data_IF_510150666056
#
_entry.id   IF_510150666056
#
_cell.length_a   1.000
_cell.length_b   1.000
_cell.length_c   1.000
_cell.angle_alpha   90.00
_cell.angle_beta   90.00
_cell.angle_gamma   90.00
#
_symmetry.space_group_name_H-M   'P 1'
#
loop_
_entity.id
_entity.type
_entity.pdbx_description
1 polymer ?
#
# COMPACT_ATOMS: atom_id res chain seq x y z
N UNK A 1 9.22 35.26 5.06
CA UNK A 1 9.58 35.23 3.23
C UNK A 1 9.01 33.43 2.64
N UNK A 2 8.18 33.89 2.11
CA UNK A 2 7.82 32.36 1.17
C UNK A 2 9.36 32.09 0.81
N UNK A 3 9.43 30.79 1.35
CA UNK A 3 10.88 30.79 0.57
C UNK A 3 10.83 29.92 -0.91
N UNK A 4 12.17 30.40 -1.50
CA UNK A 4 11.96 29.87 -2.65
C UNK A 4 12.75 28.32 -2.63
N UNK A 5 11.14 27.84 -3.28
CA UNK A 5 11.06 26.18 -3.74
C UNK A 5 12.56 26.48 -4.41
N UNK A 6 13.61 25.48 -4.00
CA UNK A 6 14.66 25.18 -4.62
C UNK A 6 14.28 24.28 -5.79
N UNK A 7 13.90 24.59 -6.69
CA UNK A 7 14.18 24.26 -8.30
C UNK A 7 14.85 23.61 -9.03
N UNK A 8 14.60 22.12 -8.71
CA UNK A 8 15.39 20.89 -8.87
C UNK A 8 15.89 20.99 -10.06
N UNK A 9 16.58 21.12 -10.55
CA UNK A 9 17.32 21.18 -11.85
C UNK A 9 17.62 19.88 -12.36
N UNK A 10 18.18 18.80 -11.42
CA UNK A 10 18.66 17.44 -12.08
C UNK A 10 17.83 16.65 -10.79
N UNK A 11 18.04 15.01 -11.38
CA UNK A 11 17.99 13.91 -10.55
C UNK A 11 18.89 14.63 -9.36
N UNK A 12 20.52 14.59 -9.14
CA UNK A 12 20.95 14.90 -7.96
C UNK A 12 20.71 16.46 -7.42
N UNK A 13 19.62 16.75 -7.51
CA UNK A 13 19.16 17.94 -6.59
C UNK A 13 17.91 17.22 -5.85
N UNK A 14 17.44 16.26 -6.67
CA UNK A 14 16.08 15.67 -5.66
C UNK A 14 16.36 14.92 -4.65
N UNK A 15 17.83 13.90 -5.22
CA UNK A 15 18.28 13.49 -4.25
C UNK A 15 18.54 14.33 -2.77
N UNK A 16 19.23 15.62 -3.21
CA UNK A 16 19.01 16.69 -2.07
C UNK A 16 18.07 16.78 -1.34
N UNK A 17 16.98 17.07 -1.70
CA UNK A 17 15.83 16.97 -1.43
C UNK A 17 15.10 16.07 -0.41
N UNK A 18 15.52 15.03 -1.09
CA UNK A 18 15.19 13.25 -0.52
C UNK A 18 15.96 12.98 1.19
N UNK A 19 17.25 13.73 0.96
CA UNK A 19 17.81 13.17 1.73
C UNK A 19 17.42 14.20 3.55
N UNK A 20 17.37 15.96 2.60
CA UNK A 20 16.43 16.37 3.64
C UNK A 20 15.11 15.97 4.15
N UNK A 21 14.27 15.31 3.28
CA UNK A 21 12.82 14.59 3.72
C UNK A 21 13.15 13.79 4.58
N UNK A 22 14.06 12.63 4.32
CA UNK A 22 14.93 11.67 5.91
C UNK A 22 15.14 12.42 6.65
N UNK A 23 15.67 13.27 6.81
CA UNK A 23 16.06 13.98 8.13
C UNK A 23 14.89 14.82 9.02
N UNK A 24 14.07 15.39 8.49
CA UNK A 24 12.69 15.96 8.52
C UNK A 24 11.91 15.09 9.38
N UNK A 25 11.24 14.24 8.88
CA UNK A 25 10.57 13.19 9.29
C UNK A 25 11.19 11.84 10.37
N UNK A 26 12.55 11.93 10.36
CA UNK A 26 13.32 11.28 11.68
C UNK A 26 13.60 9.94 11.29
N UNK A 27 13.43 9.46 10.14
CA UNK A 27 14.18 8.30 9.89
C UNK A 27 15.10 7.84 9.73
N UNK A 28 16.25 9.07 9.59
CA UNK A 28 17.72 8.66 9.09
C UNK A 28 18.65 7.97 10.06
N UNK A 29 18.20 7.14 10.73
CA UNK A 29 18.64 6.07 11.72
C UNK A 29 20.12 5.58 10.88
N UNK A 30 21.04 5.27 11.69
CA UNK A 30 22.41 4.39 11.26
C UNK A 30 21.84 3.29 10.16
N UNK A 31 20.72 2.68 10.44
CA UNK A 31 21.05 1.51 9.54
C UNK A 31 19.71 1.85 8.01
N UNK A 32 19.92 2.88 8.24
CA UNK A 32 18.90 3.79 6.86
C UNK A 32 19.65 4.96 6.39
N UNK A 33 20.17 5.45 7.08
CA UNK A 33 21.45 6.92 6.27
C UNK A 33 22.49 5.78 5.34
N UNK A 34 22.36 4.34 5.83
CA UNK A 34 23.90 3.85 5.50
C UNK A 34 23.31 3.15 4.41
N UNK A 35 22.24 3.27 4.03
CA UNK A 35 21.56 2.30 2.65
C UNK A 35 22.16 3.06 1.26
N UNK A 36 22.52 3.15 0.30
CA UNK A 36 22.19 3.57 -1.04
C UNK A 36 21.09 2.98 -2.02
N UNK A 37 20.71 4.07 -1.90
CA UNK A 37 19.26 3.83 -2.89
C UNK A 37 19.44 3.92 -4.19
N UNK A 38 19.14 3.35 -5.17
CA UNK A 38 19.34 2.89 -6.31
C UNK A 38 18.11 3.04 -7.39
N UNK A 39 18.19 3.02 -8.77
CA UNK A 39 16.27 2.64 -9.45
C UNK A 39 16.77 1.42 -10.28
N UNK A 40 15.69 -0.04 -9.90
CA UNK A 40 16.19 -1.14 -10.20
C UNK A 40 14.55 -1.50 -10.89
N UNK A 41 14.94 -1.51 -11.94
CA UNK A 41 14.10 -1.77 -13.33
C UNK A 41 13.52 -3.57 -13.13
N UNK A 42 12.60 -3.99 -13.19
CA UNK A 42 12.44 -5.43 -13.05
C UNK A 42 12.00 -5.79 -14.80
N UNK A 43 11.93 -7.00 -14.90
CA UNK A 43 12.12 -7.52 -16.33
C UNK A 43 10.17 -7.20 -16.74
N UNK A 44 9.80 -7.05 -18.12
CA UNK A 44 8.75 -7.20 -18.54
C UNK A 44 8.49 -8.03 -19.16
N UNK A 45 7.24 -8.79 -19.31
CA UNK A 45 6.78 -10.16 -19.83
C UNK A 45 7.20 -10.31 -21.10
N UNK A 46 6.40 -9.03 -21.75
CA UNK A 46 6.38 -9.38 -23.01
C UNK A 46 6.91 -7.34 -23.59
N UNK A 47 7.21 -7.53 -24.71
CA UNK A 47 7.53 -6.40 -25.46
C UNK A 47 5.99 -5.44 -26.18
N UNK A 48 4.85 -6.25 -26.03
CA UNK A 48 3.65 -6.32 -26.95
C UNK A 48 2.36 -5.62 -26.13
N UNK A 49 1.94 -4.77 -26.26
CA UNK A 49 0.26 -4.34 -25.40
C UNK A 49 -0.36 -5.49 -25.41
N UNK A 50 -0.72 -5.40 -24.38
CA UNK A 50 -1.76 -6.98 -23.74
C UNK A 50 -3.30 -7.08 -24.04
N UNK A 51 -3.65 -5.38 -23.55
CA UNK A 51 -5.27 -5.22 -23.64
C UNK A 51 -4.92 -3.44 -23.80
N UNK A 52 -6.75 -2.97 -24.02
CA UNK A 52 -6.94 -1.68 -24.61
C UNK A 52 -6.82 -1.82 -26.15
N UNK A 53 -7.06 -0.51 -26.69
CA UNK A 53 -7.48 0.09 -28.02
C UNK A 53 -5.91 0.07 -28.65
N UNK A 54 -4.57 -0.76 -27.55
CA UNK A 54 -3.58 -0.97 -28.50
C UNK A 54 -2.74 -2.07 -28.51
N UNK A 55 -3.68 -2.77 -27.86
CA UNK A 55 -3.25 -4.40 -27.63
C UNK A 55 -2.73 -4.95 -28.98
N UNK A 56 -1.55 -5.88 -29.31
CA UNK A 56 -0.70 -6.12 -30.71
C UNK A 56 0.34 -5.03 -31.01
N UNK A 57 0.81 -4.20 -30.05
CA UNK A 57 1.22 -3.02 -30.96
C UNK A 57 2.47 -3.14 -29.74
N UNK A 58 3.76 -2.53 -30.17
CA UNK A 58 4.96 -2.60 -29.53
C UNK A 58 4.50 -1.50 -28.08
N UNK A 59 4.89 -2.11 -26.92
CA UNK A 59 5.25 -1.35 -25.67
C UNK A 59 5.82 0.07 -26.19
N UNK A 60 5.68 1.40 -25.38
CA UNK A 60 6.06 2.74 -25.64
C UNK A 60 7.18 2.59 -24.52
N UNK A 61 8.61 3.08 -24.88
CA UNK A 61 9.46 3.25 -24.08
C UNK A 61 9.85 4.57 -24.05
N UNK A 62 9.25 5.36 -24.75
CA UNK A 62 9.69 6.68 -24.46
C UNK A 62 8.03 7.94 -24.56
N UNK A 63 7.71 8.95 -24.28
CA UNK A 63 6.90 9.87 -23.80
C UNK A 63 6.50 10.27 -25.53
N UNK A 64 7.26 10.08 -26.38
CA UNK A 64 7.21 10.73 -27.84
C UNK A 64 6.35 9.65 -28.79
N UNK A 65 5.97 8.50 -28.38
CA UNK A 65 5.49 7.02 -28.67
C UNK A 65 3.94 7.10 -28.35
N UNK A 66 3.59 7.72 -26.86
CA UNK A 66 2.33 8.18 -26.43
C UNK A 66 1.59 8.92 -26.99
N UNK A 67 0.70 8.69 -28.07
CA UNK A 67 -0.22 9.08 -28.43
C UNK A 67 -0.56 10.83 -28.30
N UNK A 68 -1.40 10.92 -27.38
CA UNK A 68 -1.95 12.14 -27.31
C UNK A 68 -1.56 12.93 -25.58
N UNK A 69 -1.40 13.86 -25.22
CA UNK A 69 -1.29 14.44 -24.06
C UNK A 69 -2.28 14.17 -23.10
N UNK A 70 -3.47 13.82 -23.12
CA UNK A 70 -4.22 13.17 -22.35
C UNK A 70 -3.82 11.72 -21.83
N UNK A 71 -3.10 11.19 -22.42
CA UNK A 71 -2.83 9.62 -22.43
C UNK A 71 -1.28 10.22 -21.48
N UNK A 72 -0.33 10.75 -21.93
CA UNK A 72 0.90 11.44 -20.68
C UNK A 72 0.71 11.84 -19.57
N UNK A 73 -0.45 12.77 -19.58
CA UNK A 73 -1.18 13.27 -18.29
C UNK A 73 -1.60 12.01 -17.29
N UNK A 74 -2.55 11.68 -17.64
CA UNK A 74 -3.09 9.98 -17.03
C UNK A 74 -1.74 9.31 -16.27
N UNK A 75 -0.81 8.79 -17.40
CA UNK A 75 0.79 8.08 -17.35
C UNK A 75 1.41 8.91 -16.13
N UNK A 76 1.22 9.95 -15.94
CA UNK A 76 2.06 10.89 -15.17
C UNK A 76 1.31 11.08 -13.53
N UNK A 77 -0.14 11.06 -13.97
CA UNK A 77 -0.28 10.83 -12.30
C UNK A 77 -1.04 9.57 -11.52
N UNK A 78 -0.71 8.45 -12.57
CA UNK A 78 -0.86 7.17 -12.34
C UNK A 78 0.72 6.89 -11.24
N UNK A 79 1.56 7.60 -12.02
CA UNK A 79 3.38 7.43 -11.45
C UNK A 79 2.95 8.46 -9.59
N UNK A 80 2.55 9.46 -10.35
CA UNK A 80 2.77 10.81 -8.88
C UNK A 80 1.36 9.59 -7.67
N UNK A 81 0.58 9.29 -7.88
CA UNK A 81 -0.50 8.67 -6.92
C UNK A 81 0.00 7.59 -6.52
N UNK A 82 0.80 6.72 -7.23
CA UNK A 82 1.77 5.92 -6.69
C UNK A 82 2.45 6.17 -6.06
N UNK A 83 3.51 6.93 -6.28
CA UNK A 83 4.74 7.28 -5.27
C UNK A 83 4.63 8.09 -4.57
N UNK A 84 3.31 8.52 -4.46
CA UNK A 84 3.16 9.54 -3.05
C UNK A 84 2.75 8.37 -1.63
N UNK A 85 2.22 7.00 -1.98
CA UNK A 85 1.64 6.27 -0.92
C UNK A 85 3.06 5.71 -0.50
N UNK A 86 4.15 5.78 -0.74
CA UNK A 86 5.24 5.23 -0.42
C UNK A 86 6.27 6.06 -0.08
N UNK A 87 5.89 7.57 -0.26
CA UNK A 87 6.49 8.28 0.90
C UNK A 87 5.25 8.74 2.22
N UNK A 88 4.64 7.64 2.46
CA UNK A 88 3.35 8.40 3.05
C UNK A 88 3.45 7.43 4.07
N UNK A 89 3.71 5.93 3.24
CA UNK A 89 3.50 5.02 4.80
C UNK A 89 4.64 5.02 5.36
N UNK A 90 5.94 5.45 5.23
CA UNK A 90 7.16 5.39 5.87
C UNK A 90 7.25 6.76 6.81
N UNK A 91 6.20 7.80 6.84
CA UNK A 91 5.64 9.02 7.29
C UNK A 91 4.71 8.45 8.25
N UNK A 92 3.63 7.73 8.35
CA UNK A 92 2.66 7.06 9.23
C UNK A 92 3.51 6.18 10.18
N UNK A 93 5.06 5.47 9.75
CA UNK A 93 5.44 4.30 10.53
C UNK A 93 6.55 4.76 11.51
N UNK A 94 7.05 5.95 11.16
CA UNK A 94 8.29 6.41 11.99
C UNK A 94 8.63 6.92 13.34
N UNK A 95 7.27 6.10 13.71
CA UNK A 95 7.49 5.85 15.46
C UNK A 95 7.49 5.16 16.12
N UNK A 96 7.51 4.14 15.31
CA UNK A 96 7.56 2.54 15.58
C UNK A 96 8.78 1.95 16.31
N UNK A 97 9.89 2.86 15.61
CA UNK A 97 11.00 2.58 16.09
C UNK A 97 11.24 2.05 17.62
N UNK A 98 10.81 3.18 18.25
CA UNK A 98 11.05 3.42 19.69
C UNK A 98 10.41 2.41 20.65
N UNK A 99 9.09 1.81 19.73
CA UNK A 99 8.20 0.54 20.60
C UNK A 99 8.58 -0.68 20.34
N UNK A 100 9.31 -1.15 19.45
CA UNK A 100 9.92 -2.41 18.45
C UNK A 100 9.67 -3.71 19.42
N UNK A 101 8.47 -4.41 19.06
CA UNK A 101 8.71 -6.07 20.29
C UNK A 101 9.95 -6.69 20.28
N UNK A 102 10.57 -6.44 19.29
CA UNK A 102 12.24 -7.36 19.21
C UNK A 102 13.12 -6.53 17.92
N UNK A 103 14.39 -6.80 18.44
CA UNK A 103 15.02 -6.41 17.31
C UNK A 103 14.89 -7.06 15.95
N UNK A 104 14.51 -7.92 15.86
CA UNK A 104 13.73 -8.78 14.20
C UNK A 104 12.73 -8.12 13.98
N UNK A 105 11.75 -7.61 14.64
CA UNK A 105 10.94 -6.49 14.19
C UNK A 105 11.21 -5.38 13.70
N UNK A 106 12.22 -4.78 14.58
CA UNK A 106 12.46 -3.39 14.11
C UNK A 106 13.48 -3.46 13.09
N UNK A 107 14.38 -4.87 12.73
CA UNK A 107 15.19 -4.98 11.36
C UNK A 107 13.92 -5.02 10.07
N UNK A 108 12.98 -5.36 10.50
CA UNK A 108 11.63 -6.02 9.56
C UNK A 108 10.89 -4.44 9.02
N UNK A 109 11.49 -3.51 10.07
CA UNK A 109 9.94 -2.16 9.67
C UNK A 109 11.01 -1.33 9.35
N UNK A 110 12.60 -1.36 9.57
CA UNK A 110 13.71 -0.85 8.69
C UNK A 110 14.17 -1.04 7.33
N UNK A 111 13.67 -2.18 6.65
CA UNK A 111 13.28 -3.15 5.77
C UNK A 111 12.41 -2.33 5.33
N UNK A 112 11.08 -2.78 5.56
CA UNK A 112 9.89 -1.74 4.92
C UNK A 112 10.57 -0.59 4.26
N UNK A 113 10.67 0.21 5.84
CA UNK A 113 10.63 1.68 5.14
C UNK A 113 11.94 1.67 4.63
N UNK A 114 12.88 1.01 4.16
CA UNK A 114 13.66 1.60 2.84
C UNK A 114 13.38 1.23 1.63
N UNK A 115 12.73 -0.20 1.71
CA UNK A 115 12.31 -0.67 -0.20
C UNK A 115 11.10 0.21 -0.01
N UNK A 116 10.38 0.65 0.66
CA UNK A 116 9.42 2.07 0.59
C UNK A 116 9.89 3.49 -0.15
N UNK A 117 10.83 4.13 0.58
CA UNK A 117 11.58 4.84 0.05
C UNK A 117 12.49 4.57 -1.03
N UNK A 118 12.70 3.46 -1.72
CA UNK A 118 13.30 3.22 -2.55
C UNK A 118 12.40 3.16 -3.78
N UNK A 119 10.72 2.49 -3.36
CA UNK A 119 9.95 2.90 -4.09
C UNK A 119 9.42 4.16 -4.56
N UNK A 120 9.43 4.98 -3.56
CA UNK A 120 8.82 6.71 -4.29
C UNK A 120 10.10 7.17 -4.85
N UNK A 121 11.52 6.51 -4.67
CA UNK A 121 12.55 7.07 -5.43
C UNK A 121 12.51 6.56 -6.73
N UNK A 122 12.08 5.00 -7.28
CA UNK A 122 12.13 4.72 -8.27
C UNK A 122 10.67 6.22 -9.16
N UNK A 123 9.29 5.56 -8.45
CA UNK A 123 8.54 7.13 -9.32
C UNK A 123 8.97 7.82 -9.61
N UNK A 124 10.02 8.60 -8.64
CA UNK A 124 10.13 10.28 -8.72
C UNK A 124 11.14 10.11 -9.94
N UNK A 125 12.02 9.19 -9.88
CA UNK A 125 13.08 8.82 -11.35
C UNK A 125 12.52 8.67 -12.66
N UNK A 126 11.37 7.97 -12.86
CA UNK A 126 10.30 7.48 -13.83
C UNK A 126 10.09 9.30 -14.40
N UNK A 127 9.06 9.73 -13.57
CA UNK A 127 8.75 11.29 -13.50
C UNK A 127 9.95 12.34 -14.08
N UNK A 128 10.98 12.50 -13.32
CA UNK A 128 12.57 13.02 -13.65
C UNK A 128 12.88 12.51 -15.09
N UNK A 129 12.73 11.75 -15.59
CA UNK A 129 13.54 11.45 -17.00
C UNK A 129 12.47 11.03 -17.85
N UNK A 130 11.59 11.32 -17.72
CA UNK A 130 10.41 10.97 -18.74
C UNK A 130 9.69 12.03 -19.19
N UNK A 131 9.44 12.96 -18.07
CA UNK A 131 8.43 14.15 -17.81
C UNK A 131 8.85 15.10 -17.58
N UNK A 132 10.29 15.15 -17.94
CA UNK A 132 10.66 17.10 -18.09
C UNK A 132 10.07 17.66 -17.14
N UNK A 133 10.07 19.12 -17.56
CA UNK A 133 9.97 20.11 -16.43
C UNK A 133 8.45 19.44 -15.20
N UNK A 134 7.61 18.95 -15.77
CA UNK A 134 6.10 18.78 -15.24
C UNK A 134 6.89 17.62 -14.26
N UNK A 135 7.56 16.74 -14.28
CA UNK A 135 7.51 15.55 -13.79
C UNK A 135 8.63 15.99 -12.30
N UNK A 136 9.41 16.96 -12.76
CA UNK A 136 10.51 17.26 -11.83
C UNK A 136 9.63 17.96 -10.61
N UNK A 137 8.94 18.91 -11.26
CA UNK A 137 7.58 19.43 -10.02
C UNK A 137 7.02 18.75 -9.62
N UNK A 138 6.45 17.47 -9.87
CA UNK A 138 5.63 16.41 -9.09
C UNK A 138 6.85 15.32 -8.44
N UNK A 139 7.75 15.37 -8.79
CA UNK A 139 8.43 14.53 -7.71
C UNK A 139 9.06 15.47 -6.64
N UNK A 140 8.97 16.52 -6.87
CA UNK A 140 9.25 17.66 -5.91
C UNK A 140 8.07 17.68 -4.65
N UNK A 141 6.86 17.59 -5.06
CA UNK A 141 5.62 17.85 -4.53
C UNK A 141 4.99 16.39 -3.41
N UNK A 142 5.61 15.43 -3.78
CA UNK A 142 5.50 14.21 -2.92
C UNK A 142 6.78 14.01 -1.86
N UNK A 143 7.94 14.75 -1.94
CA UNK A 143 8.68 15.00 -0.82
C UNK A 143 7.97 16.55 0.32
N UNK A 144 7.22 16.96 -0.19
CA UNK A 144 6.83 18.44 0.48
C UNK A 144 4.79 18.16 1.03
N UNK A 145 4.85 16.89 0.23
CA UNK A 145 3.29 16.28 1.32
C UNK A 145 3.92 16.19 2.43
N UNK A 146 3.27 16.14 3.72
CA UNK A 146 3.08 14.92 4.85
C UNK A 146 1.92 14.47 4.98
N UNK A 147 2.12 13.48 5.35
CA UNK A 147 0.77 12.45 6.01
C UNK A 147 0.15 12.79 7.61
N UNK A 148 1.36 12.74 8.56
CA UNK A 148 0.84 13.84 9.58
C UNK A 148 0.31 15.29 9.82
N UNK A 149 0.02 15.80 8.21
CA UNK A 149 -0.12 17.16 8.06
C UNK A 149 -1.79 17.20 7.41
N UNK A 150 -2.21 15.69 6.90
CA UNK A 150 -2.90 15.40 6.16
C UNK A 150 -2.88 15.69 4.74
N UNK A 151 -1.94 15.75 4.34
CA UNK A 151 -1.93 16.42 3.43
C UNK A 151 -1.27 15.35 1.73
N UNK A 152 -1.16 13.88 2.19
CA UNK A 152 -1.60 12.85 1.16
C UNK A 152 -2.20 12.70 0.25
N UNK A 153 -2.27 12.35 -1.05
CA UNK A 153 -3.25 12.81 -1.69
C UNK A 153 -4.47 11.23 -1.57
N UNK A 154 -4.25 10.22 -1.08
CA UNK A 154 -5.34 9.23 -0.74
C UNK A 154 -5.40 9.22 0.90
N UNK A 155 -6.62 9.32 1.09
CA UNK A 155 -7.30 9.32 2.60
C UNK A 155 -6.49 8.46 3.40
N UNK A 156 -6.43 6.73 3.51
CA UNK A 156 -5.84 5.84 4.14
C UNK A 156 -4.40 6.37 4.50
N UNK A 157 -3.79 6.90 3.66
CA UNK A 157 -2.35 7.13 3.67
C UNK A 157 -2.25 8.42 4.65
N UNK A 158 -3.06 8.75 5.22
CA UNK A 158 -3.21 10.40 6.07
C UNK A 158 -3.97 9.21 7.56
N UNK A 159 -4.30 8.63 7.62
CA UNK A 159 -4.47 7.79 8.98
C UNK A 159 -3.36 7.40 10.11
N UNK A 160 -3.21 7.03 11.17
CA UNK A 160 -2.27 7.60 12.08
C UNK A 160 -1.85 5.53 12.29
N UNK A 161 -0.68 5.67 11.86
CA UNK A 161 -0.24 3.82 12.61
C UNK A 161 1.01 4.42 13.41
N UNK A 162 0.09 3.86 14.70
CA UNK A 162 0.71 4.57 16.41
C UNK A 162 1.11 3.38 16.85
N UNK A 163 0.80 1.95 16.76
CA UNK A 163 0.80 0.66 17.66
C UNK A 163 1.83 -0.44 16.15
N UNK A 164 2.18 -1.50 16.77
CA UNK A 164 2.62 -2.51 16.12
C UNK A 164 1.14 -3.11 15.60
N UNK A 165 -0.07 -3.49 15.83
CA UNK A 165 -1.09 -4.00 15.29
C UNK A 165 -1.42 -3.19 14.46
N UNK A 166 -1.04 -1.86 14.31
CA UNK A 166 -1.73 -0.92 12.93
C UNK A 166 -0.78 -1.57 12.28
N UNK A 167 0.85 -1.61 12.45
CA UNK A 167 1.69 -1.56 11.25
C UNK A 167 1.42 -3.38 10.66
N UNK A 168 1.21 -4.36 11.72
CA UNK A 168 1.06 -5.36 10.59
C UNK A 168 -0.37 -5.80 10.09
N UNK A 169 -1.49 -5.05 10.89
CA UNK A 169 -2.62 -5.09 9.66
C UNK A 169 -2.62 -4.11 8.54
N UNK A 170 -2.04 -3.00 8.47
CA UNK A 170 -1.83 -2.03 7.45
C UNK A 170 -0.51 -2.92 6.34
N UNK A 171 0.23 -3.80 6.70
CA UNK A 171 1.42 -4.35 5.68
C UNK A 171 0.45 -5.44 5.22
N UNK A 172 -0.06 -6.30 6.38
CA UNK A 172 -1.04 -7.09 5.84
C UNK A 172 -2.21 -6.56 4.33
N UNK A 173 -2.52 -5.19 4.70
CA UNK A 173 -4.04 -5.11 3.90
C UNK A 173 -3.53 -4.01 3.38
N UNK A 174 -3.23 -3.15 3.69
CA UNK A 174 -3.10 -1.54 2.44
C UNK A 174 -1.79 -2.14 2.01
N UNK A 175 -1.01 -2.28 2.28
CA UNK A 175 0.41 -3.22 0.98
C UNK A 175 0.00 -4.09 -0.02
N UNK A 176 -1.16 -4.69 0.78
CA UNK A 176 -1.80 -5.23 -0.70
C UNK A 176 -2.58 -4.89 -1.30
N UNK A 177 -3.16 -3.74 -1.07
CA UNK A 177 -3.41 -2.99 -2.11
C UNK A 177 -2.71 -2.41 -3.15
N UNK A 178 -1.48 -2.03 -2.52
CA UNK A 178 -0.05 -1.80 -3.23
C UNK A 178 0.34 -2.70 -4.07
N UNK A 179 0.09 -4.42 -3.60
CA UNK A 179 0.22 -5.23 -4.75
C UNK A 179 -0.38 -5.38 -5.92
N UNK A 180 -2.06 -4.87 -5.54
CA UNK A 180 -2.64 -4.77 -6.61
C UNK A 180 -2.81 -3.97 -7.86
N UNK A 181 -2.18 -2.69 -7.04
CA UNK A 181 -1.84 -1.74 -8.18
C UNK A 181 -1.22 -1.70 -8.97
N UNK A 182 0.20 -2.34 -8.25
CA UNK A 182 1.53 -2.36 -9.06
C UNK A 182 1.32 -3.81 -10.00
N UNK A 183 0.65 -4.90 -9.33
CA UNK A 183 0.26 -5.78 -10.90
C UNK A 183 -0.46 -5.39 -12.11
N UNK A 184 -1.56 -4.60 -11.39
CA UNK A 184 -2.45 -4.07 -12.39
C UNK A 184 -1.53 -2.79 -13.34
N UNK A 185 -0.54 -2.41 -12.61
CA UNK A 185 0.38 -1.08 -13.81
C UNK A 185 1.48 -1.66 -13.85
N UNK A 186 1.96 -2.95 -13.56
CA UNK A 186 3.06 -3.91 -14.72
C UNK A 186 2.76 -4.16 -16.03
N UNK A 187 1.57 -4.13 -16.17
CA UNK A 187 0.79 -4.70 -18.01
C UNK A 187 0.98 -3.27 -18.57
N UNK A 188 0.89 -2.47 -17.87
CA UNK A 188 1.34 -0.98 -18.97
C UNK A 188 1.24 -0.69 -20.25
N UNK A 189 1.02 -0.44 -20.68
CA UNK A 189 1.74 0.56 -22.40
C UNK A 189 3.01 0.85 -22.52
N UNK A 190 3.15 1.89 -21.28
CA UNK A 190 4.51 2.34 -21.24
C UNK A 190 5.70 1.43 -20.43
N UNK A 191 6.69 0.82 -20.92
CA UNK A 191 7.71 -0.20 -20.73
C UNK A 191 8.34 0.20 -19.31
N UNK A 192 9.02 1.25 -19.41
CA UNK A 192 9.50 2.34 -17.83
C UNK A 192 8.78 1.78 -16.61
N UNK A 193 7.49 2.25 -16.81
CA UNK A 193 6.38 2.13 -15.55
C UNK A 193 6.31 0.53 -15.39
N UNK A 194 6.13 -0.39 -16.58
CA UNK A 194 6.24 -1.85 -15.99
C UNK A 194 7.44 -2.12 -15.20
N UNK A 195 8.47 -2.32 -16.09
CA UNK A 195 9.93 -2.32 -15.40
C UNK A 195 10.03 -2.09 -14.06
N UNK A 196 9.38 -0.74 -13.38
CA UNK A 196 10.05 -0.44 -12.17
C UNK A 196 8.69 -0.79 -11.37
N UNK A 197 7.40 -1.47 -11.57
CA UNK A 197 6.41 -2.02 -11.15
C UNK A 197 6.87 -3.60 -10.47
N UNK A 198 7.43 -3.97 -11.22
CA UNK A 198 7.71 -5.13 -12.13
C UNK A 198 9.17 -5.56 -10.88
N UNK A 199 9.63 -4.44 -10.32
CA UNK A 199 10.54 -4.68 -9.54
C UNK A 199 10.53 -4.77 -8.14
N UNK A 200 9.16 -3.42 -7.50
CA UNK A 200 8.15 -3.22 -6.60
C UNK A 200 7.65 -4.10 -5.98
N UNK A 201 6.96 -5.12 -7.00
CA UNK A 201 6.70 -6.37 -6.86
C UNK A 201 6.70 -7.26 -6.44
N UNK A 202 8.29 -7.72 -5.76
CA UNK A 202 9.29 -8.39 -5.32
C UNK A 202 9.28 -8.12 -4.31
N UNK A 203 9.68 -6.71 -3.97
CA UNK A 203 10.42 -6.54 -2.16
C UNK A 203 8.28 -6.16 -1.63
N UNK A 204 7.23 -5.85 -2.34
CA UNK A 204 6.22 -5.86 -1.34
C UNK A 204 5.67 -7.25 -1.11
N UNK A 205 6.24 -8.26 -1.38
CA UNK A 205 6.11 -9.65 -0.86
C UNK A 205 6.65 -9.62 0.47
N UNK A 206 7.34 -9.09 0.57
CA UNK A 206 8.28 -9.06 1.97
C UNK A 206 7.56 -8.21 2.86
N UNK A 207 6.68 -6.97 2.79
CA UNK A 207 6.19 -6.28 3.15
C UNK A 207 4.79 -6.90 3.84
N UNK A 208 3.92 -7.54 3.02
CA UNK A 208 2.58 -8.05 2.96
C UNK A 208 3.39 -9.82 4.18
N UNK A 209 4.23 -9.98 3.95
CA UNK A 209 4.49 -11.21 4.55
C UNK A 209 4.86 -11.32 6.19
N UNK A 210 5.75 -10.12 6.30
CA UNK A 210 5.47 -9.48 8.11
C UNK A 210 4.32 -9.19 8.10
N UNK A 211 3.63 -8.38 7.66
CA UNK A 211 1.96 -8.44 8.32
C UNK A 211 1.05 -9.68 8.84
N UNK A 212 1.52 -10.26 7.62
CA UNK A 212 0.53 -12.17 7.80
C UNK A 212 0.93 -12.67 9.00
N UNK A 213 2.90 -12.40 9.18
CA UNK A 213 3.48 -13.07 10.13
C UNK A 213 3.05 -12.92 11.46
N UNK A 214 3.57 -11.31 11.40
CA UNK A 214 3.23 -10.82 12.55
C UNK A 214 2.02 -10.72 13.62
N UNK A 215 0.45 -11.00 12.28
CA UNK A 215 -0.54 -10.86 12.97
C UNK A 215 -0.43 -12.85 13.40
N UNK A 216 -0.49 -13.56 12.66
CA UNK A 216 -0.33 -14.95 13.11
C UNK A 216 0.52 -15.35 14.66
N UNK A 217 1.78 -14.51 14.78
CA UNK A 217 2.38 -14.28 16.12
C UNK A 217 1.55 -13.69 16.90
N UNK A 218 0.94 -12.73 17.37
CA UNK A 218 0.25 -11.98 17.88
C UNK A 218 -1.28 -13.22 18.17
N UNK A 219 -1.95 -13.94 17.60
CA UNK A 219 -3.02 -14.70 17.64
C UNK A 219 -2.07 -15.88 18.42
N UNK A 220 -1.36 -16.52 17.65
CA UNK A 220 -0.31 -17.27 18.36
C UNK A 220 -0.13 -17.24 19.92
N UNK A 221 0.39 -16.13 20.45
CA UNK A 221 0.25 -15.74 21.39
C UNK A 221 -0.54 -15.37 22.37
N UNK A 222 -1.58 -14.96 21.85
CA UNK A 222 -3.48 -14.91 22.71
C UNK A 222 -3.32 -14.10 23.85
N UNK A 223 -2.57 -12.96 23.56
CA UNK A 223 -2.56 -11.79 24.78
C UNK A 223 -3.41 -10.64 24.47
N UNK A 224 -3.21 -10.21 23.58
CA UNK A 224 -4.27 -9.55 22.80
C UNK A 224 -5.91 -9.72 22.82
N UNK A 225 -6.28 -9.22 23.03
CA UNK A 225 -7.95 -9.85 23.02
C UNK A 225 -8.69 -9.96 21.51
N UNK A 226 -8.57 -11.06 21.12
CA UNK A 226 -9.60 -11.03 19.94
C UNK A 226 -10.35 -10.23 19.28
N UNK A 227 -11.40 -9.55 19.94
CA UNK A 227 -12.51 -8.49 19.65
C UNK A 227 -11.30 -7.31 19.56
N UNK A 228 -10.67 -7.26 19.65
CA UNK A 228 -9.44 -6.12 19.70
C UNK A 228 -8.65 -5.87 18.52
N UNK A 229 -7.89 -6.98 18.21
CA UNK A 229 -7.38 -8.00 16.60
C UNK A 229 -8.69 -7.58 16.14
N UNK A 230 -10.17 -7.99 16.05
CA UNK A 230 -10.75 -7.55 14.58
C UNK A 230 -11.08 -6.17 14.36
N UNK A 231 -11.24 -5.45 15.84
CA UNK A 231 -11.54 -3.95 15.24
C UNK A 231 -10.15 -3.17 13.70
N UNK A 232 -9.05 -3.72 14.60
CA UNK A 232 -8.37 -3.10 13.68
C UNK A 232 -8.24 -3.61 12.52
N UNK A 233 -8.76 -5.01 12.20
CA UNK A 233 -8.91 -5.62 10.87
C UNK A 233 -10.25 -4.92 10.17
N UNK A 234 -11.28 -4.95 10.48
CA UNK A 234 -12.21 -3.78 10.57
C UNK A 234 -11.42 -2.55 10.12
N UNK A 235 -10.73 -2.22 10.49
CA UNK A 235 -10.26 -0.53 10.37
C UNK A 235 -9.56 -0.41 9.11
N UNK A 236 -8.52 -1.16 8.79
CA UNK A 236 -7.96 -1.60 7.67
C UNK A 236 -8.15 -2.02 6.60
N UNK A 237 -8.93 -3.25 6.77
CA UNK A 237 -9.89 -3.95 5.70
C UNK A 237 -10.69 -3.05 4.70
N UNK A 238 -11.38 -2.11 5.79
CA UNK A 238 -12.11 -1.27 4.80
C UNK A 238 -12.01 -0.29 4.30
N UNK A 239 -11.04 0.56 4.71
CA UNK A 239 -9.67 1.66 4.09
C UNK A 239 -9.18 1.36 2.94
N UNK A 240 -8.48 -0.06 2.86
CA UNK A 240 -8.05 -0.71 1.25
C UNK A 240 -9.50 -0.78 0.52
N UNK A 241 -10.54 -0.88 1.06
CA UNK A 241 -11.42 -0.87 -0.05
C UNK A 241 -11.87 0.13 -0.94
N UNK A 242 -11.40 1.80 0.16
CA UNK A 242 -11.64 2.69 -0.98
C UNK A 242 -10.34 3.06 -1.43
N UNK A 243 -9.63 2.52 -1.52
CA UNK A 243 -8.33 2.80 -2.48
C UNK A 243 -8.42 2.51 -4.05
N UNK A 244 -9.01 1.64 -4.18
CA UNK A 244 -9.59 0.91 -5.58
C UNK A 244 -10.77 2.09 -6.21
N UNK A 245 -10.47 3.07 -5.38
CA UNK A 245 -11.79 4.83 -6.03
C UNK A 245 -13.26 4.21 -6.73
N UNK A 246 -13.86 5.17 -7.13
CA UNK A 246 -15.16 4.95 -7.43
C UNK A 246 -15.49 3.42 -8.21
N UNK A 247 -16.53 3.04 -7.82
CA UNK A 247 -17.08 1.73 -8.70
C UNK A 247 -17.03 2.34 -10.29
N UNK A 248 -17.70 3.16 -10.79
CA UNK A 248 -17.88 3.36 -12.08
C UNK A 248 -16.76 4.59 -12.19
N UNK A 249 -15.98 4.45 -13.04
CA UNK A 249 -14.90 5.64 -13.17
C UNK A 249 -14.48 6.00 -14.74
N UNK A 250 -14.48 7.07 -14.95
CA UNK A 250 -14.17 7.51 -16.34
C UNK A 250 -12.45 7.32 -16.74
N UNK A 251 -11.85 7.65 -15.65
CA UNK A 251 -10.67 7.81 -15.43
C UNK A 251 -9.87 6.21 -15.27
N UNK A 252 -10.35 5.03 -14.71
CA UNK A 252 -9.77 3.84 -14.78
C UNK A 252 -10.62 3.29 -15.93
N UNK A 253 -11.48 3.83 -16.91
CA UNK A 253 -12.29 3.70 -18.03
C UNK A 253 -10.93 4.18 -18.94
N UNK A 254 -10.37 5.03 -19.24
CA UNK A 254 -9.40 5.59 -20.25
C UNK A 254 -8.10 5.32 -19.98
N UNK A 255 -7.66 4.86 -18.53
CA UNK A 255 -6.45 3.90 -18.33
C UNK A 255 -6.46 2.71 -18.92
N UNK A 256 -7.22 1.52 -18.82
CA UNK A 256 -7.24 0.65 -19.58
C UNK A 256 -7.51 0.46 -21.26
N UNK A 257 -8.40 1.50 -21.36
CA UNK A 257 -8.72 1.46 -23.34
C UNK A 257 -7.38 2.13 -23.65
N UNK A 258 -6.49 3.41 -22.96
CA UNK A 258 -5.14 3.16 -23.29
C UNK A 258 -3.96 2.36 -23.09
N UNK A 259 -4.27 0.95 -22.44
CA UNK A 259 -3.22 0.39 -22.19
C UNK A 259 -2.84 0.52 -21.05
N UNK A 260 -2.64 1.99 -20.12
CA UNK A 260 -1.75 1.94 -19.12
C UNK A 260 -2.11 0.95 -17.90
N UNK A 261 -3.53 0.69 -17.35
CA UNK A 261 -3.44 0.38 -16.56
C UNK A 261 -4.26 -1.36 -16.57
N UNK A 262 -4.06 -2.53 -16.48
CA UNK A 262 -5.02 -3.18 -16.70
C UNK A 262 -5.43 -3.72 -15.37
N UNK A 263 -6.41 -5.18 -15.86
CA UNK A 263 -7.31 -6.24 -14.48
C UNK A 263 -6.18 -6.69 -14.14
N UNK A 264 -6.46 -6.58 -12.68
CA UNK A 264 -5.23 -7.48 -11.95
C UNK A 264 -4.95 -8.59 -12.22
N UNK A 265 -6.07 -9.73 -12.94
CA UNK A 265 -5.71 -11.09 -13.59
C UNK A 265 -5.47 -10.79 -15.07
N UNK A 266 -5.40 -9.41 -15.91
CA UNK A 266 -5.44 -9.10 -17.15
C UNK A 266 -4.82 -10.54 -18.32
N UNK A 267 -3.72 -10.95 -17.75
CA UNK A 267 -3.20 -11.74 -18.47
C UNK A 267 -3.41 -13.66 -18.82
N UNK A 268 -4.75 -13.61 -17.51
CA UNK A 268 -5.03 -14.79 -17.14
C UNK A 268 -6.48 -14.82 -17.90
N UNK A 269 -6.88 -13.34 -17.80
CA UNK A 269 -8.44 -13.50 -17.94
C UNK A 269 -9.29 -13.36 -19.32
N UNK A 270 -9.72 -14.51 -19.62
CA UNK A 270 -10.14 -15.09 -21.11
C UNK A 270 -11.35 -13.98 -21.33
N UNK A 271 -12.00 -13.41 -20.86
CA UNK A 271 -13.37 -12.28 -20.72
C UNK A 271 -12.90 -11.14 -21.01
N UNK A 272 -13.77 -10.48 -21.74
CA UNK A 272 -13.96 -9.33 -21.87
C UNK A 272 -14.30 -8.60 -20.92
N UNK A 273 -13.11 -7.65 -20.73
CA UNK A 273 -13.23 -6.51 -19.44
C UNK A 273 -14.70 -5.31 -19.41
N UNK A 274 -15.04 -5.37 -18.42
CA UNK A 274 -16.35 -4.59 -18.24
C UNK A 274 -15.92 -3.67 -17.89
N UNK A 275 -15.92 -2.29 -18.81
CA UNK A 275 -15.22 -1.13 -18.53
C UNK A 275 -15.58 0.02 -17.61
N UNK A 276 -16.83 -0.68 -17.25
CA UNK A 276 -17.18 0.44 -15.89
C UNK A 276 -17.59 -0.25 -14.53
N UNK A 277 -16.58 -1.38 -14.64
CA UNK A 277 -16.50 -2.27 -13.69
C UNK A 277 -15.14 -2.57 -13.10
N UNK A 278 -14.18 -1.90 -13.74
CA UNK A 278 -12.96 -2.03 -13.17
C UNK A 278 -12.20 -2.39 -11.87
N UNK A 279 -12.40 -1.32 -11.51
CA UNK A 279 -12.49 -1.04 -9.98
C UNK A 279 -13.06 -1.62 -9.31
N UNK A 280 -14.37 -1.91 -8.96
CA UNK A 280 -15.24 -2.72 -8.38
C UNK A 280 -14.46 -4.39 -8.53
N UNK A 281 -14.54 -4.85 -9.76
CA UNK A 281 -13.72 -5.90 -9.97
C UNK A 281 -12.87 -5.79 -9.18
N UNK A 282 -11.31 -5.53 -9.34
CA UNK A 282 -10.14 -5.41 -8.54
C UNK A 282 -10.51 -5.46 -6.98
N UNK A 283 -11.56 -4.58 -6.41
CA UNK A 283 -12.10 -5.07 -4.97
C UNK A 283 -12.63 -5.86 -4.77
N UNK A 284 -13.03 -6.63 -5.37
CA UNK A 284 -13.75 -8.01 -5.07
C UNK A 284 -12.66 -8.72 -5.18
N UNK A 285 -11.89 -8.88 -6.27
CA UNK A 285 -10.71 -9.94 -5.91
C UNK A 285 -9.91 -9.87 -4.40
N UNK A 286 -9.32 -8.29 -4.34
CA UNK A 286 -8.69 -8.14 -2.93
C UNK A 286 -9.62 -8.64 -2.00
N UNK A 287 -10.87 -8.70 -1.83
CA UNK A 287 -11.71 -8.87 -0.76
C UNK A 287 -11.69 -10.44 -0.51
N UNK A 288 -11.77 -11.12 -1.94
CA UNK A 288 -11.58 -12.53 -1.98
C UNK A 288 -10.30 -12.89 -1.08
N UNK A 289 -9.19 -12.38 -1.43
CA UNK A 289 -7.49 -12.61 -1.28
C UNK A 289 -7.32 -12.30 0.36
N UNK A 290 -8.10 -11.35 1.15
CA UNK A 290 -8.40 -11.21 2.38
C UNK A 290 -9.11 -12.07 2.80
N UNK A 291 -9.94 -12.43 2.43
CA UNK A 291 -11.15 -13.48 2.88
C UNK A 291 -9.86 -15.18 3.54
N UNK A 292 -9.27 -15.18 2.38
CA UNK A 292 -9.03 -16.72 2.28
C UNK A 292 -7.80 -16.37 3.16
N UNK A 293 -6.96 -15.04 3.62
CA UNK A 293 -5.78 -14.60 4.73
C UNK A 293 -6.59 -15.09 6.73
N UNK A 294 -7.71 -14.27 6.16
CA UNK A 294 -8.58 -14.47 7.28
C UNK A 294 -8.82 -16.13 7.81
N UNK A 295 -9.24 -16.55 6.71
CA UNK A 295 -9.35 -18.21 7.19
C UNK A 295 -8.43 -18.81 7.79
N UNK A 296 -6.77 -18.54 7.14
CA UNK A 296 -5.82 -18.64 7.48
C UNK A 296 -5.27 -18.34 8.68
N UNK A 297 -5.55 -16.99 9.40
CA UNK A 297 -5.32 -16.63 10.20
C UNK A 297 -5.93 -17.31 11.69
N UNK A 298 -6.87 -17.96 11.58
CA UNK A 298 -7.87 -18.55 12.01
C UNK A 298 -7.74 -20.18 12.56
N UNK A 299 -7.16 -20.93 11.71
CA UNK A 299 -6.43 -21.73 11.95
C UNK A 299 -5.01 -21.86 13.72
N UNK A 300 -4.53 -20.74 13.87
CA UNK A 300 -4.03 -20.48 14.94
C UNK A 300 -4.54 -19.78 16.14
N UNK A 301 -6.01 -19.69 16.35
CA UNK A 301 -6.62 -19.35 17.58
C UNK A 301 -6.65 -20.30 18.32
N UNK A 302 -6.60 -20.28 19.68
CA UNK A 302 -6.86 -21.36 20.37
C UNK A 302 -8.05 -21.75 20.68
N UNK A 303 -8.29 -22.89 21.13
CA UNK A 303 -9.46 -23.77 21.57
C UNK A 303 -10.92 -23.18 21.73
N UNK A 304 -11.76 -22.89 21.31
CA UNK A 304 -12.98 -22.03 21.26
C UNK A 304 -12.98 -20.39 21.46
N UNK A 305 -12.28 -20.29 20.94
CA UNK A 305 -11.67 -18.88 20.32
C UNK A 305 -13.05 -18.30 19.16
N UNK A 306 -13.75 -17.12 19.38
CA UNK A 306 -14.30 -16.85 18.01
C UNK A 306 -13.74 -16.43 16.40
N UNK A 307 -13.74 -16.82 15.59
CA UNK A 307 -13.05 -16.65 14.24
C UNK A 307 -13.71 -15.34 13.97
N UNK A 308 -12.12 -14.64 13.37
CA UNK A 308 -11.94 -13.86 12.71
C UNK A 308 -13.16 -13.82 11.73
N UNK A 309 -13.33 -12.47 10.92
CA UNK A 309 -14.27 -12.37 9.49
C UNK A 309 -13.43 -11.07 8.82
N UNK A 310 -13.70 -11.37 7.57
CA UNK A 310 -13.10 -9.76 6.87
C UNK A 310 -14.59 -8.97 6.81
N UNK A 311 -14.78 -7.69 7.02
CA UNK A 311 -15.56 -7.07 7.18
C UNK A 311 -16.25 -6.97 5.80
N UNK A 312 -17.75 -6.87 5.62
CA UNK A 312 -18.37 -6.40 4.64
C UNK A 312 -18.25 -5.05 3.30
N UNK A 313 -17.49 -5.85 2.56
CA UNK A 313 -17.26 -4.66 1.29
C UNK A 313 -17.90 -2.80 1.27
N UNK A 314 -19.03 -2.99 1.91
CA UNK A 314 -20.00 -1.46 1.87
C UNK A 314 -19.57 -1.19 3.50
N UNK A 315 -19.13 -1.77 4.13
CA UNK A 315 -18.88 -1.47 5.78
C UNK A 315 -17.75 -0.10 5.62
N UNK A 316 -18.07 0.93 6.58
CA UNK A 316 -16.85 2.04 6.94
C UNK A 316 -16.47 2.69 5.16
N UNK A 317 -17.41 2.65 4.18
CA UNK A 317 -16.61 3.61 3.15
C UNK A 317 -16.96 5.00 3.24
N UNK A 318 -15.86 5.73 2.36
CA UNK A 318 -15.52 6.89 2.15
C UNK A 318 -15.88 7.14 0.69
N UNK A 319 -15.49 6.28 0.02
CA UNK A 319 -15.37 6.42 -1.53
C UNK A 319 -16.44 5.23 -2.52
N UNK A 320 -17.11 5.83 -3.42
CA UNK A 320 -18.04 5.41 -4.43
C UNK A 320 -19.00 4.90 -3.88
N UNK A 321 -19.93 4.32 -4.82
CA UNK A 321 -21.36 4.16 -4.45
C UNK A 321 -21.88 3.61 -2.82
N UNK A 322 -21.24 3.27 -2.17
CA UNK A 322 -21.28 2.70 -0.52
C UNK A 322 -21.26 3.93 0.11
N UNK A 323 -20.63 5.22 -0.45
CA UNK A 323 -19.78 6.32 0.65
C UNK A 323 -20.93 6.74 1.38
N UNK A 324 -20.44 6.78 2.53
CA UNK A 324 -21.79 7.13 3.75
C UNK A 324 -22.52 6.50 4.16
N UNK A 325 -22.79 5.32 3.38
CA UNK A 325 -24.08 4.16 3.92
C UNK A 325 -23.81 3.53 5.31
N UNK A 326 -24.94 3.16 5.42
CA UNK A 326 -24.34 2.39 6.77
C UNK A 326 -24.89 0.88 6.76
N UNK A 327 -24.30 0.53 7.33
CA UNK A 327 -24.17 -1.06 7.20
C UNK A 327 -23.27 -1.72 8.10
N UNK A 328 -24.05 -2.57 8.92
CA UNK A 328 -23.44 -3.67 9.46
C UNK A 328 -21.83 -4.24 9.12
N UNK A 329 -20.80 -4.34 10.06
CA UNK A 329 -19.47 -4.90 9.59
C UNK A 329 -19.37 -6.04 9.40
N UNK A 330 -20.03 -6.70 9.76
CA UNK A 330 -20.48 -8.95 9.83
C UNK A 330 -21.31 -8.78 8.78
N UNK A 331 -22.53 -8.42 9.13
CA UNK A 331 -23.71 -9.24 8.72
C UNK A 331 -23.74 -8.42 7.01
N UNK A 332 -23.50 -7.23 6.84
CA UNK A 332 -23.89 -6.48 5.92
C UNK A 332 -25.19 -5.68 5.72
N UNK A 333 -26.61 -5.71 6.78
CA UNK A 333 -27.56 -5.39 7.18
C UNK A 333 -27.59 -3.95 7.16
N UNK A 334 -28.44 -3.30 6.25
CA UNK A 334 -28.24 -1.87 6.25
C UNK A 334 -28.93 -1.52 8.06
N UNK A 335 -27.44 -0.38 8.67
CA UNK A 335 -28.33 0.19 9.98
C UNK A 335 -28.98 1.69 9.85
N UNK A 336 -29.66 1.86 10.55
CA UNK A 336 -29.80 3.15 10.60
C UNK A 336 -29.08 4.23 11.31
N UNK A 337 -29.10 5.72 11.28
CA UNK A 337 -27.97 6.60 11.79
C UNK A 337 -28.10 6.40 13.30
N UNK A 338 -29.18 6.30 14.48
CA UNK A 338 -29.11 5.97 15.38
C UNK A 338 -28.24 4.65 15.48
N UNK A 339 -28.60 3.47 14.77
CA UNK A 339 -27.76 1.97 15.59
C UNK A 339 -26.28 2.34 14.45
N UNK A 340 -25.65 3.03 14.06
CA UNK A 340 -24.79 2.90 12.87
C UNK A 340 -23.52 3.78 14.08
N UNK A 341 -23.67 5.16 14.95
CA UNK A 341 -22.70 5.33 15.59
C UNK A 341 -22.23 4.29 16.61
N UNK A 342 -22.83 3.78 17.18
CA UNK A 342 -22.64 3.10 18.84
C UNK A 342 -22.05 1.32 17.62
N UNK A 343 -22.79 1.29 16.57
CA UNK A 343 -22.41 -0.26 15.54
C UNK A 343 -20.37 0.59 15.52
N UNK A 344 -20.20 1.54 15.21
CA UNK A 344 -19.10 1.73 14.75
C UNK A 344 -17.67 1.58 16.25
N UNK A 345 -18.88 2.52 17.24
CA UNK A 345 -17.64 2.39 18.38
C UNK A 345 -17.33 0.81 18.92
N UNK A 346 -18.34 -0.02 18.57
CA UNK A 346 -18.01 -1.59 18.80
C UNK A 346 -17.55 -2.09 17.62
N UNK A 347 -17.06 -1.91 16.71
CA UNK A 347 -16.69 -2.20 15.71
C UNK A 347 -15.23 -1.72 14.70
N UNK A 348 -15.22 -0.94 15.36
CA UNK A 348 -13.79 -0.15 15.04
C UNK A 348 -13.29 0.50 16.54
N UNK A 349 -11.46 0.61 16.45
CA UNK A 349 -10.59 0.95 17.44
C UNK A 349 -11.18 2.62 18.29
N UNK A 350 -11.74 2.89 18.90
CA UNK A 350 -11.59 3.74 19.63
C UNK A 350 -10.68 4.69 20.68
N UNK A 351 -10.46 5.42 21.15
CA UNK A 351 -9.86 5.90 22.12
C UNK A 351 -9.24 5.49 22.66
N UNK A 352 -10.24 4.44 23.82
CA UNK A 352 -10.15 3.54 24.71
C UNK A 352 -9.00 2.21 24.26
N UNK A 353 -10.11 2.05 23.19
CA UNK A 353 -9.20 0.78 22.66
C UNK A 353 -7.66 0.70 22.16
N UNK A 354 -7.45 1.75 22.18
CA UNK A 354 -6.14 2.06 21.75
C UNK A 354 -5.43 2.26 23.15
N UNK A 355 -5.96 2.81 24.07
CA UNK A 355 -5.34 3.08 25.57
C UNK A 355 -4.96 1.77 25.95
N UNK A 356 -5.82 0.80 25.67
CA UNK A 356 -6.04 -0.27 26.56
C UNK A 356 -4.89 -1.77 25.03
N UNK A 357 -4.64 -1.11 24.14
CA UNK A 357 -3.67 -1.64 23.69
C UNK A 357 -2.54 -1.69 23.80
N UNK A 358 -2.25 -0.06 23.90
CA UNK A 358 -0.90 0.42 24.36
C UNK A 358 -0.56 0.27 25.56
N UNK A 359 -1.43 -0.18 26.37
CA UNK A 359 -1.33 -0.40 27.72
C UNK A 359 -0.83 -2.07 28.00
N UNK A 360 -1.14 -2.99 27.11
CA UNK A 360 -0.86 -4.48 26.83
C UNK A 360 0.11 -4.48 26.22
N UNK A 361 0.88 -3.55 24.85
CA UNK A 361 1.59 -3.58 24.60
C UNK A 361 3.20 -3.44 25.86
N UNK A 362 3.04 -2.51 26.28
CA UNK A 362 3.69 -1.64 27.34
C UNK A 362 4.41 -2.83 28.41
N UNK A 363 3.08 -3.60 29.12
CA UNK A 363 3.24 -4.31 30.05
C UNK A 363 3.13 -6.10 30.04
N UNK A 364 3.09 -6.04 28.98
CA UNK A 364 3.29 -7.75 28.85
C UNK A 364 4.13 -8.36 27.33
N UNK A 365 5.41 -8.56 27.95
CA UNK A 365 6.51 -8.58 27.33
C UNK A 365 6.13 -9.72 26.09
N UNK A 366 5.11 -10.91 26.22
CA UNK A 366 4.86 -12.32 25.42
C UNK A 366 3.60 -11.59 24.58
N UNK A 367 3.15 -10.41 24.10
CA UNK A 367 1.86 -9.86 23.44
C UNK A 367 2.20 -10.40 22.32
N UNK A 368 3.17 -10.68 21.50
CA UNK A 368 3.68 -11.15 20.55
C UNK A 368 4.76 -12.55 20.56
N UNK A 369 4.30 -13.47 19.53
CA UNK A 369 5.46 -14.38 19.80
C UNK A 369 6.70 -14.37 19.07
N UNK A 370 7.95 -15.09 19.26
CA UNK A 370 9.04 -14.31 18.86
C UNK A 370 9.26 -15.16 17.37
N UNK A 371 9.93 -14.57 16.70
CA UNK A 371 10.07 -14.99 15.50
C UNK A 371 11.47 -15.91 15.42
N UNK A 372 11.52 -17.10 15.60
CA UNK A 372 13.01 -18.01 15.53
C UNK A 372 13.85 -18.48 14.39
N UNK A 373 14.91 -18.71 14.35
CA UNK A 373 15.33 -19.14 12.92
C UNK A 373 15.16 -18.50 12.00
N UNK A 374 14.66 -16.94 11.76
CA UNK A 374 14.72 -15.75 10.83
C UNK A 374 16.03 -15.21 10.27
N UNK A 375 16.24 -15.41 9.02
CA UNK A 375 17.27 -14.89 8.74
C UNK A 375 16.89 -13.01 9.09
N UNK A 376 18.30 -12.57 9.54
CA UNK A 376 18.40 -11.02 9.33
C UNK A 376 17.12 -10.35 8.12
N UNK A 377 16.16 -9.16 8.24
CA UNK A 377 15.41 -8.81 7.17
C UNK A 377 16.41 -7.71 5.96
N UNK A 378 17.59 -7.46 6.76
CA UNK A 378 18.35 -6.38 5.99
C UNK A 378 19.72 -7.11 5.50
N UNK A 379 20.00 -8.55 6.34
CA UNK A 379 21.02 -9.04 4.98
C UNK A 379 20.39 -9.80 3.69
N UNK A 380 18.84 -9.79 3.89
CA UNK A 380 18.06 -10.54 2.64
C UNK A 380 17.23 -9.34 2.17
N UNK A 381 18.13 -8.13 2.19
CA UNK A 381 17.36 -7.13 1.12
C UNK A 381 17.64 -6.75 -0.28
N UNK A 382 18.84 -7.29 -0.72
CA UNK A 382 19.12 -7.54 -1.76
C UNK A 382 18.56 -9.02 -2.56
N UNK A 383 17.95 -9.57 -1.70
CA UNK A 383 18.19 -11.22 -2.45
C UNK A 383 16.68 -11.45 -3.35
N UNK A 384 16.90 -11.92 -4.59
CA UNK A 384 15.97 -12.42 -5.41
C UNK A 384 14.45 -13.09 -4.62
N UNK A 385 13.48 -12.59 -4.85
CA UNK A 385 12.72 -13.23 -4.46
C UNK A 385 11.84 -13.87 -5.73
N UNK A 386 11.39 -15.39 -4.95
CA UNK A 386 10.95 -16.06 -6.19
C UNK A 386 9.50 -16.02 -6.07
N UNK A 387 8.59 -15.64 -5.47
CA UNK A 387 7.39 -15.20 -6.04
C UNK A 387 6.59 -14.13 -5.09
N UNK A 388 6.50 -13.44 -5.44
CA UNK A 388 5.60 -12.27 -4.77
C UNK A 388 3.71 -12.65 -5.18
N UNK A 389 3.44 -12.88 -5.92
CA UNK A 389 2.03 -13.61 -6.80
C UNK A 389 1.27 -14.06 -6.71
N UNK A 390 1.72 -15.39 -4.99
CA UNK A 390 1.24 -16.82 -4.54
C UNK A 390 1.24 -17.14 -3.49
N UNK A 391 1.54 -15.61 -3.02
CA UNK A 391 1.29 -15.60 -1.06
C UNK A 391 -0.09 -14.77 -0.27
#
# INVERSE_FOLDING_TARGET
MPGKVAKIGSFSDWVGLFNEWRQDIGVNQDDVSSFHFDTLYGAIETDDIQFGSYKGRKKWENLRQVPTQQMRDALMNMIVYQGDTEFASVEQQRNLFETAPTDWDRRALTRVMIEEMRHGWQMCALLIDFFGYSGKVEAQKMLERRAFENQRLLGTFNVDIDNWLDFFTYTDFVDRDGKFQLQMLKYSAFAPLGRSTSYMLREEAFHMGTGNDGLRRIVEAGVIPQWLIQKYLNKWISSSYDLFGTDHSSSAHWAYVWGIKGRYDEPQNDKAADLDDLNDYSRHLYRQEVAGLIERLNAFLKPGGKKFYTPDIRFNRGIGRWAGQRFHCETGEPLDDHAYQPHCEEYLPGTKDKQALLDILRNEKKWIREKEGARDPLATIGEPRKSAINL
#
